data_IF_621641654493
#
_entry.id   IF_621641654493
#
_cell.length_a   1.000
_cell.length_b   1.000
_cell.length_c   1.000
_cell.angle_alpha   90.00
_cell.angle_beta   90.00
_cell.angle_gamma   90.00
#
_symmetry.space_group_name_H-M   'P 1'
#
loop_
_entity.id
_entity.type
_entity.pdbx_description
1 polymer ?
#
# COMPACT_ATOMS: atom_id res chain seq x y z
N UNK A 1 18.92 11.08 -1.92
CA UNK A 1 17.70 10.33 -2.55
C UNK A 1 17.64 10.53 -3.95
N UNK A 2 18.07 10.16 -5.24
CA UNK A 2 17.65 10.80 -6.62
C UNK A 2 16.76 9.50 -7.38
N UNK A 3 16.21 9.71 -8.19
CA UNK A 3 15.59 9.15 -9.10
C UNK A 3 15.51 9.66 -10.62
N UNK A 4 15.93 8.69 -11.76
CA UNK A 4 15.28 9.14 -13.07
C UNK A 4 14.10 8.59 -13.28
N UNK A 5 12.94 9.25 -13.68
CA UNK A 5 11.74 8.35 -14.43
C UNK A 5 12.19 7.31 -15.72
N UNK A 6 11.40 6.55 -16.21
CA UNK A 6 11.15 5.92 -16.93
C UNK A 6 10.06 6.37 -17.78
N UNK A 7 9.87 7.01 -19.25
CA UNK A 7 9.32 7.61 -19.88
C UNK A 7 8.30 6.55 -19.94
N UNK A 8 6.61 6.75 -20.38
CA UNK A 8 5.55 5.59 -20.96
C UNK A 8 5.59 4.11 -20.08
N UNK A 9 7.09 4.05 -19.29
CA UNK A 9 6.57 2.20 -18.49
C UNK A 9 5.22 2.31 -17.93
N UNK A 10 4.58 1.05 -18.33
CA UNK A 10 3.12 0.37 -17.90
C UNK A 10 2.13 0.87 -18.97
N UNK A 11 2.36 2.04 -19.66
CA UNK A 11 1.35 2.25 -21.09
C UNK A 11 1.86 1.17 -22.34
N UNK A 12 0.49 0.83 -23.25
CA UNK A 12 0.40 0.32 -23.86
C UNK A 12 1.18 0.58 -25.61
N UNK A 13 1.26 -0.02 -26.46
CA UNK A 13 1.85 0.36 -27.50
C UNK A 13 1.43 2.04 -28.42
N UNK A 14 0.48 2.17 -27.98
CA UNK A 14 0.16 3.79 -28.53
C UNK A 14 -0.32 4.92 -27.35
N UNK A 15 1.12 4.42 -26.00
CA UNK A 15 0.97 5.05 -25.13
C UNK A 15 -0.52 5.42 -23.89
N UNK A 16 -1.35 4.49 -24.18
CA UNK A 16 -2.39 4.57 -23.38
C UNK A 16 -2.24 3.95 -22.34
N UNK A 17 -2.72 4.06 -20.90
CA UNK A 17 -2.68 3.23 -19.63
C UNK A 17 -4.04 2.14 -20.23
N UNK A 18 -3.64 1.10 -19.58
CA UNK A 18 -4.37 -0.55 -19.59
C UNK A 18 -5.00 -0.19 -18.25
N UNK A 19 -4.43 0.29 -17.43
CA UNK A 19 -5.22 0.12 -15.45
C UNK A 19 -6.92 0.18 -15.45
N UNK A 20 -7.35 1.71 -16.05
CA UNK A 20 -8.17 2.32 -15.68
C UNK A 20 -8.44 2.59 -14.41
N UNK A 21 -9.23 3.23 -13.60
CA UNK A 21 -9.17 3.78 -12.24
C UNK A 21 -8.35 3.26 -10.83
N UNK A 22 -7.51 4.01 -10.71
CA UNK A 22 -6.76 3.22 -9.96
C UNK A 22 -6.96 3.73 -8.05
N UNK A 23 -6.87 2.72 -7.37
CA UNK A 23 -7.12 3.13 -5.86
C UNK A 23 -6.10 2.07 -5.12
N UNK A 24 -4.78 1.45 -5.34
CA UNK A 24 -4.38 0.33 -4.81
C UNK A 24 -3.17 1.04 -4.28
N UNK A 25 -2.58 -0.78 -4.67
CA UNK A 25 -1.26 -0.66 -4.23
C UNK A 25 -0.62 -1.52 -5.09
N UNK A 26 1.06 -1.89 -5.40
CA UNK A 26 1.73 -2.86 -6.04
C UNK A 26 2.93 -3.18 -5.02
N UNK A 27 2.97 -4.06 -5.52
CA UNK A 27 3.83 -5.35 -4.95
C UNK A 27 4.74 -6.18 -6.57
N UNK A 28 5.78 -6.75 -6.04
CA UNK A 28 6.60 -7.47 -6.98
C UNK A 28 7.16 -8.57 -6.58
N UNK A 29 6.99 -9.70 -7.14
CA UNK A 29 7.45 -11.45 -7.54
C UNK A 29 8.88 -11.38 -7.30
N UNK A 30 8.94 -12.49 -7.25
CA UNK A 30 10.82 -12.74 -7.26
C UNK A 30 11.36 -12.99 -8.16
N UNK A 31 10.03 -13.44 -9.31
CA UNK A 31 10.36 -13.24 -11.08
C UNK A 31 10.83 -11.29 -11.16
N UNK A 32 10.38 -10.61 -10.95
CA UNK A 32 10.54 -9.00 -10.66
C UNK A 32 9.55 -8.87 -11.55
N UNK A 33 8.19 -9.38 -11.50
CA UNK A 33 6.53 -9.02 -12.32
C UNK A 33 6.09 -8.21 -11.04
N UNK A 34 5.77 -7.25 -11.55
CA UNK A 34 5.00 -5.75 -11.11
C UNK A 34 3.38 -5.63 -11.01
N UNK A 35 2.91 -5.96 -10.11
CA UNK A 35 1.70 -6.23 -9.57
C UNK A 35 0.79 -5.22 -8.98
N UNK A 36 -0.21 -4.60 -9.74
CA UNK A 36 -1.05 -3.38 -9.36
C UNK A 36 -2.44 -3.52 -9.21
N UNK A 37 -2.59 -3.23 -8.24
CA UNK A 37 -4.16 -3.26 -8.36
C UNK A 37 -5.15 -2.09 -8.86
N UNK A 38 -6.38 -1.93 -9.81
CA UNK A 38 -6.53 -1.41 -10.42
C UNK A 38 -8.78 -1.54 -9.58
N UNK A 39 -9.21 -0.82 -9.77
CA UNK A 39 -10.89 -0.90 -9.65
C UNK A 39 -11.37 -2.38 -10.20
N UNK A 40 -10.77 -2.58 -11.55
CA UNK A 40 -11.70 -3.88 -12.40
C UNK A 40 -11.07 -5.06 -11.65
N UNK A 41 -9.91 -5.06 -11.19
CA UNK A 41 -8.49 -5.83 -10.28
C UNK A 41 -7.13 -5.52 -10.48
N UNK A 42 -6.15 -6.77 -10.17
CA UNK A 42 -5.35 -6.89 -10.63
C UNK A 42 -4.29 -6.94 -11.92
N UNK A 43 -3.38 -6.26 -12.24
CA UNK A 43 -2.99 -6.83 -14.14
C UNK A 43 -1.32 -6.38 -13.29
N UNK A 44 -0.77 -7.27 -14.03
CA UNK A 44 0.53 -7.66 -13.96
C UNK A 44 1.82 -7.47 -15.04
N UNK A 45 2.43 -6.53 -14.32
CA UNK A 45 3.80 -6.18 -15.64
C UNK A 45 4.81 -6.64 -15.87
N UNK A 46 5.45 -7.21 -16.61
CA UNK A 46 6.95 -7.54 -16.20
C UNK A 46 7.84 -6.23 -16.12
N UNK A 47 9.02 -6.15 -16.10
CA UNK A 47 10.18 -5.36 -15.57
C UNK A 47 10.16 -4.25 -17.00
N UNK A 48 10.05 -5.11 -18.26
CA UNK A 48 10.09 -3.90 -19.03
C UNK A 48 8.44 -2.52 -19.76
N UNK A 49 7.32 -3.30 -18.61
CA UNK A 49 6.14 -2.31 -18.51
C UNK A 49 5.41 -2.70 -19.12
N UNK A 50 5.58 -4.31 -19.89
CA UNK A 50 4.62 -4.71 -20.47
C UNK A 50 3.65 -6.06 -19.79
N UNK A 51 2.13 -5.92 -20.17
CA UNK A 51 1.21 -6.60 -19.10
C UNK A 51 1.49 -7.98 -19.96
N UNK A 52 1.91 -9.07 -19.03
CA UNK A 52 1.90 -10.59 -18.66
C UNK A 52 0.75 -10.94 -18.17
N UNK A 53 0.56 -10.68 -17.18
CA UNK A 53 -0.89 -11.27 -16.69
C UNK A 53 -2.14 -10.77 -15.98
N UNK A 54 -3.19 -10.66 -16.14
CA UNK A 54 -4.01 -10.29 -15.37
C UNK A 54 -5.31 -11.01 -14.53
N UNK A 55 -6.17 -10.58 -13.29
CA UNK A 55 -6.96 -11.08 -12.73
C UNK A 55 -7.98 -10.28 -12.35
N UNK A 56 -9.35 -9.84 -13.50
CA UNK A 56 -10.01 -8.68 -13.97
C UNK A 56 -10.87 -9.34 -14.04
N UNK A 57 -11.80 -9.62 -12.47
CA UNK A 57 -12.92 -9.85 -12.12
C UNK A 57 -13.37 -9.47 -10.31
N UNK A 58 -14.24 -10.07 -9.93
CA UNK A 58 -15.31 -9.13 -8.74
C UNK A 58 -14.39 -9.75 -7.50
N UNK A 59 -13.98 -10.59 -7.46
CA UNK A 59 -12.67 -11.41 -6.23
C UNK A 59 -11.62 -10.75 -6.08
N UNK A 60 -10.82 -10.13 -7.34
CA UNK A 60 -9.68 -9.19 -6.95
C UNK A 60 -9.53 -8.17 -7.49
N UNK A 61 -11.21 -7.30 -7.47
CA UNK A 61 -11.44 -6.48 -7.62
C UNK A 61 -11.19 -5.00 -6.39
N UNK A 62 -10.86 -3.82 -6.55
CA UNK A 62 -10.75 -3.40 -5.27
C UNK A 62 -9.94 -3.36 -4.31
N UNK A 63 -8.47 -4.09 -4.32
CA UNK A 63 -7.83 -4.35 -3.63
C UNK A 63 -7.05 -3.20 -3.46
N UNK A 64 -7.33 -2.42 -1.92
CA UNK A 64 -6.70 -0.77 -1.66
C UNK A 64 -5.70 -1.39 -1.59
N UNK A 65 -4.94 -2.13 -1.02
CA UNK A 65 -3.20 -2.51 -0.05
C UNK A 65 -3.21 -4.07 -0.63
N UNK A 66 -1.64 -4.23 -0.57
CA UNK A 66 -1.52 -5.53 -1.01
C UNK A 66 0.00 -5.99 -0.63
N UNK A 67 0.12 -7.50 -0.28
CA UNK A 67 1.66 -7.57 -0.13
C UNK A 67 1.62 -9.03 -0.28
N UNK A 68 2.96 -9.38 -1.11
CA UNK A 68 3.28 -10.40 -1.46
C UNK A 68 4.81 -11.08 -0.27
N UNK A 69 4.12 -12.45 -0.34
CA UNK A 69 5.05 -13.67 0.37
C UNK A 69 4.94 -14.87 -0.07
N UNK A 70 6.64 -15.51 0.32
CA UNK A 70 6.62 -16.91 -0.23
C UNK A 70 6.60 -17.69 1.10
N UNK A 71 5.71 -18.58 0.69
CA UNK A 71 5.51 -19.65 1.86
C UNK A 71 5.50 -20.98 0.87
N UNK A 72 6.16 -21.73 1.38
CA UNK A 72 6.78 -23.09 1.22
C UNK A 72 7.07 -23.35 -0.46
N UNK A 73 7.52 -22.32 -0.77
CA UNK A 73 8.02 -22.29 -2.34
C UNK A 73 7.61 -21.56 -3.32
N UNK A 74 5.49 -21.20 -3.04
CA UNK A 74 4.79 -20.62 -3.53
C UNK A 74 4.94 -18.79 -2.93
N UNK A 75 4.39 -17.98 -4.10
CA UNK A 75 4.50 -17.01 -3.87
C UNK A 75 2.86 -16.58 -3.76
N UNK A 76 2.49 -15.62 -2.82
CA UNK A 76 1.12 -15.63 -2.29
C UNK A 76 1.33 -14.07 -1.70
N UNK A 77 0.07 -13.57 -2.81
CA UNK A 77 -0.47 -11.71 -2.45
C UNK A 77 -1.45 -11.66 -1.41
N UNK A 78 -1.92 -10.96 -0.50
CA UNK A 78 -2.62 -10.94 0.05
C UNK A 78 -3.03 -9.31 0.02
N UNK A 79 -4.30 -9.11 0.48
CA UNK A 79 -5.04 -7.78 -0.25
C UNK A 79 -6.39 -7.46 0.48
N UNK A 80 -6.15 -6.27 0.54
CA UNK A 80 -6.75 -5.29 1.31
C UNK A 80 -8.09 -5.16 0.84
N UNK A 81 -9.34 -5.87 0.71
CA UNK A 81 -10.44 -5.86 -0.62
C UNK A 81 -11.62 -4.50 0.06
N UNK A 82 -11.27 -3.43 -0.58
CA UNK A 82 -11.79 -2.77 -0.03
C UNK A 82 -13.70 -2.75 -0.03
N UNK A 83 -13.78 -3.12 -1.22
CA UNK A 83 -15.45 -3.74 -1.36
C UNK A 83 -15.74 -4.80 -1.18
N UNK A 84 -16.34 -5.36 -0.34
CA UNK A 84 -16.72 -6.24 0.04
C UNK A 84 -16.10 -6.74 1.65
N UNK A 85 -15.86 -5.72 2.23
CA UNK A 85 -15.07 -5.77 3.55
C UNK A 85 -14.09 -6.58 4.15
N UNK A 86 -13.25 -7.04 3.61
CA UNK A 86 -12.61 -8.20 3.51
C UNK A 86 -11.06 -8.07 3.25
N UNK A 87 -10.31 -9.24 3.84
CA UNK A 87 -8.83 -9.67 3.16
C UNK A 87 -8.58 -10.99 2.17
N UNK A 88 -7.82 -11.18 1.45
CA UNK A 88 -8.15 -12.01 0.72
C UNK A 88 -6.31 -12.28 0.27
N UNK A 89 -6.33 -13.76 0.60
CA UNK A 89 -4.92 -14.48 0.29
C UNK A 89 -5.12 -15.15 -0.99
N UNK A 90 -4.58 -14.70 -2.28
CA UNK A 90 -4.17 -15.81 -3.50
C UNK A 90 -3.14 -16.08 -4.15
N UNK A 91 -2.66 -17.08 -4.68
CA UNK A 91 -1.31 -17.32 -5.79
C UNK A 91 -1.17 -16.12 -6.60
N UNK A 92 0.47 -16.56 -6.43
CA UNK A 92 0.44 -14.57 -7.45
C UNK A 92 0.57 -15.22 -8.67
N UNK A 93 0.74 -16.45 -9.21
CA UNK A 93 1.01 -16.68 -10.69
C UNK A 93 -0.94 -17.07 -11.28
N UNK A 94 -1.18 -18.26 -10.37
CA UNK A 94 -2.68 -18.91 -10.79
C UNK A 94 -3.86 -18.16 -10.31
N UNK A 95 -3.75 -16.90 -9.65
CA UNK A 95 -5.01 -16.08 -8.96
C UNK A 95 -5.96 -16.74 -8.08
N UNK A 96 -5.60 -17.78 -7.89
CA UNK A 96 -6.46 -18.79 -6.87
C UNK A 96 -6.35 -17.84 -5.45
N UNK A 97 -8.06 -17.55 -5.38
CA UNK A 97 -8.01 -17.59 -3.78
C UNK A 97 -7.77 -18.96 -2.97
N UNK A 98 -6.95 -18.54 -1.45
CA UNK A 98 -6.83 -19.45 -0.90
C UNK A 98 -7.22 -19.54 0.51
N UNK A 99 -7.74 -18.16 1.01
CA UNK A 99 -8.41 -17.57 1.87
C UNK A 99 -8.99 -16.44 2.20
N UNK A 100 -9.75 -16.00 2.89
CA UNK A 100 -10.41 -14.82 3.08
C UNK A 100 -10.87 -14.81 4.24
N UNK A 101 -11.05 -13.16 4.91
CA UNK A 101 -10.94 -13.13 6.38
C UNK A 101 -11.74 -11.61 6.44
N UNK A 102 -12.38 -11.67 7.58
CA UNK A 102 -13.37 -10.26 7.80
C UNK A 102 -13.53 -10.33 8.80
N UNK A 103 -14.95 -9.41 8.92
CA UNK A 103 -15.48 -9.35 10.58
C UNK A 103 -16.14 -10.75 10.53
N UNK A 104 -15.99 -11.05 12.44
CA UNK A 104 -16.67 -12.31 13.08
C UNK A 104 -17.15 -12.05 14.27
N UNK A 105 -18.54 -12.78 14.93
CA UNK A 105 -18.64 -12.25 15.89
C UNK A 105 -17.95 -12.48 17.35
N UNK A 106 -17.06 -13.34 16.82
CA UNK A 106 -16.03 -13.58 18.10
C UNK A 106 -15.21 -12.12 18.49
N UNK A 107 -15.35 -11.09 17.33
CA UNK A 107 -14.85 -10.36 17.91
C UNK A 107 -15.44 -9.44 19.46
N UNK A 108 -16.65 -9.95 19.35
CA UNK A 108 -17.56 -8.89 20.13
C UNK A 108 -17.70 -7.36 19.60
N UNK A 109 -17.08 -6.71 18.38
CA UNK A 109 -18.00 -5.68 17.81
C UNK A 109 -19.07 -5.18 16.74
N UNK A 110 -19.80 -4.60 17.76
CA UNK A 110 -21.10 -4.59 17.19
C UNK A 110 -20.54 -3.47 15.61
N UNK A 111 -20.04 -3.71 14.71
CA UNK A 111 -19.81 -3.74 13.45
C UNK A 111 -21.10 -4.09 12.51
N UNK A 112 -21.35 -3.63 11.24
CA UNK A 112 -22.14 -3.97 9.94
C UNK A 112 -21.70 -4.46 9.03
N UNK A 113 -20.05 -3.99 8.86
CA UNK A 113 -18.68 -4.34 7.78
C UNK A 113 -17.50 -3.77 7.96
N UNK A 114 -16.54 -4.10 7.54
CA UNK A 114 -15.22 -3.43 6.98
C UNK A 114 -15.36 -2.60 5.99
N UNK A 115 -14.59 -1.90 6.06
CA UNK A 115 -13.70 -1.00 4.41
C UNK A 115 -12.14 -1.12 5.14
N UNK A 116 -11.45 -2.58 4.51
CA UNK A 116 -10.19 -2.28 5.16
C UNK A 116 -9.24 -1.43 3.75
N UNK A 117 -8.25 -1.20 4.87
CA UNK A 117 -7.61 -0.25 3.83
C UNK A 117 -5.83 -0.29 3.26
N UNK A 118 -5.66 -1.63 4.76
CA UNK A 118 -4.50 -1.74 4.66
C UNK A 118 -4.21 -3.38 5.23
N UNK A 119 -2.87 -4.24 4.66
CA UNK A 119 -3.47 -6.16 5.01
C UNK A 119 -1.73 -5.98 5.18
N UNK A 120 -0.90 -6.65 6.38
CA UNK A 120 0.47 -7.08 6.61
C UNK A 120 0.27 -8.57 6.98
N UNK A 121 1.60 -8.95 6.87
CA UNK A 121 1.92 -10.27 7.82
C UNK A 121 2.93 -10.47 8.74
N UNK A 122 3.04 -11.15 9.80
CA UNK A 122 3.90 -11.13 10.47
C UNK A 122 4.48 -12.50 10.35
N UNK A 123 6.20 -12.98 10.89
CA UNK A 123 7.18 -13.48 10.63
C UNK A 123 5.79 -15.19 11.08
N UNK A 124 4.81 -15.21 12.24
CA UNK A 124 4.29 -16.39 12.45
C UNK A 124 3.19 -16.65 11.46
N UNK A 125 3.24 -15.87 10.42
CA UNK A 125 2.06 -16.08 9.81
C UNK A 125 0.87 -15.61 10.13
N UNK A 126 0.66 -14.28 11.29
CA UNK A 126 -0.18 -13.70 11.85
C UNK A 126 -0.72 -12.63 10.60
N UNK A 127 -2.08 -12.47 10.80
CA UNK A 127 -2.22 -11.24 9.60
C UNK A 127 -3.06 -10.37 10.10
N UNK A 128 -2.77 -8.86 9.67
CA UNK A 128 -3.21 -8.13 10.15
C UNK A 128 -3.98 -7.05 8.89
N UNK A 129 -5.36 -7.05 9.39
CA UNK A 129 -5.94 -6.07 8.43
C UNK A 129 -6.65 -4.89 9.63
N UNK A 130 -6.11 -3.93 8.50
CA UNK A 130 -6.64 -2.06 8.83
C UNK A 130 -8.15 -2.14 8.59
N UNK A 131 -8.88 -1.64 9.41
CA UNK A 131 -10.45 -1.13 8.92
C UNK A 131 -10.34 0.34 8.97
N UNK A 132 -9.35 0.91 8.26
CA UNK A 132 -9.11 2.28 8.27
C UNK A 132 -10.09 3.23 7.91
N UNK A 133 -11.35 3.34 6.63
CA UNK A 133 -12.27 3.56 6.30
C UNK A 133 -13.91 3.47 7.04
N UNK A 134 -13.42 2.69 8.37
CA UNK A 134 -14.86 2.59 8.86
C UNK A 134 -14.58 2.47 10.50
N UNK A 135 -13.94 1.55 11.07
CA UNK A 135 -13.88 1.45 12.84
C UNK A 135 -12.64 2.17 13.18
N UNK A 136 -11.89 2.61 12.22
CA UNK A 136 -10.38 2.59 12.72
C UNK A 136 -9.53 1.87 13.80
N UNK A 137 -10.24 0.38 13.65
CA UNK A 137 -9.13 -0.80 14.10
C UNK A 137 -8.41 -1.26 13.48
N UNK A 138 -7.66 -1.88 14.16
CA UNK A 138 -6.36 -2.83 13.43
C UNK A 138 -6.89 -4.36 13.95
N UNK A 139 -7.15 -5.15 13.13
CA UNK A 139 -8.10 -6.78 13.38
C UNK A 139 -6.76 -7.63 13.17
N UNK A 140 -6.60 -8.57 14.24
CA UNK A 140 -5.39 -9.40 14.00
C UNK A 140 -5.78 -11.18 13.34
N UNK A 141 -5.63 -11.74 12.83
CA UNK A 141 -6.04 -13.45 12.15
C UNK A 141 -4.96 -14.11 12.20
N UNK A 142 -5.25 -15.55 12.91
CA UNK A 142 -3.20 -16.50 12.57
C UNK A 142 -3.92 -16.79 11.32
N UNK A 143 -2.59 -17.66 10.82
CA UNK A 143 -2.64 -17.31 9.29
C UNK A 143 -3.60 -18.68 8.35
N UNK A 144 -4.68 -19.38 9.37
CA UNK A 144 -5.96 -19.70 8.83
C UNK A 144 -6.97 -18.80 8.85
N UNK A 145 -6.65 -17.81 9.39
CA UNK A 145 -7.99 -16.84 9.21
C UNK A 145 -8.82 -16.99 10.03
N UNK A 146 -8.42 -17.24 11.26
CA UNK A 146 -9.42 -17.39 12.37
C UNK A 146 -8.99 -15.99 13.36
N UNK A 147 -9.93 -15.09 14.08
CA UNK A 147 -9.51 -14.18 14.21
C UNK A 147 -9.04 -14.38 16.27
N UNK A 148 -8.34 -13.25 16.11
CA UNK A 148 -7.13 -13.29 17.56
C UNK A 148 -7.42 -12.13 18.49
N UNK A 149 -7.40 -10.68 17.69
CA UNK A 149 -7.81 -10.20 18.78
C UNK A 149 -7.48 -8.61 17.72
N UNK A 150 -8.17 -7.54 18.44
CA UNK A 150 -8.20 -6.66 17.50
C UNK A 150 -7.39 -5.14 18.41
N UNK A 151 -6.86 -4.29 18.16
CA UNK A 151 -6.55 -2.76 19.08
C UNK A 151 -6.59 -1.54 17.94
N UNK A 152 -6.46 -0.45 18.41
CA UNK A 152 -7.26 0.53 17.73
C UNK A 152 -8.21 1.17 18.43
N UNK A 153 -8.35 2.35 18.44
CA UNK A 153 -9.87 3.01 18.22
C UNK A 153 -9.43 4.33 17.19
N UNK A 154 -10.65 5.19 16.63
CA UNK A 154 -10.50 6.47 16.26
C UNK A 154 -10.57 7.26 17.75
N UNK A 155 -9.32 8.54 17.69
CA UNK A 155 -9.60 9.14 18.62
C UNK A 155 -8.20 10.22 18.42
N UNK A 156 -7.94 11.08 19.50
CA UNK A 156 -6.82 12.15 19.24
C UNK A 156 -5.73 12.07 20.29
N UNK A 157 -5.75 11.31 20.72
CA UNK A 157 -4.26 10.26 21.67
C UNK A 157 -3.48 9.93 21.08
N UNK A 158 -2.13 10.22 21.38
CA UNK A 158 -1.35 9.56 20.79
C UNK A 158 -1.32 8.30 20.29
N UNK A 159 -1.75 7.15 20.71
CA UNK A 159 -2.13 6.21 20.47
C UNK A 159 -3.14 5.61 19.46
N UNK A 160 -4.25 6.71 19.64
CA UNK A 160 -5.23 6.32 18.65
C UNK A 160 -5.45 6.57 17.37
N UNK A 161 -6.16 6.48 16.33
CA UNK A 161 -6.15 6.76 14.52
C UNK A 161 -7.05 7.81 14.29
N UNK A 162 -6.66 8.08 13.36
CA UNK A 162 -7.20 9.65 12.08
C UNK A 162 -7.37 8.60 10.75
N UNK A 163 -7.84 7.36 10.70
CA UNK A 163 -7.53 6.30 9.37
C UNK A 163 -5.84 6.07 9.06
N UNK A 164 -6.24 4.73 10.00
CA UNK A 164 -5.14 3.80 9.79
C UNK A 164 -4.81 3.47 8.24
N UNK A 165 -4.42 4.07 7.16
CA UNK A 165 -4.44 4.27 5.76
C UNK A 165 -3.57 2.60 5.50
N UNK A 166 -2.05 2.78 5.38
CA UNK A 166 -1.12 1.83 5.09
C UNK A 166 -0.90 1.44 6.20
N UNK A 167 -0.07 0.20 6.02
CA UNK A 167 0.53 -0.59 7.17
C UNK A 167 1.74 -1.55 5.86
N UNK A 168 2.97 -1.54 7.27
CA UNK A 168 3.93 -2.58 6.86
C UNK A 168 4.32 -3.11 8.27
N UNK A 169 4.89 -4.85 7.91
CA UNK A 169 5.80 -5.02 9.31
C UNK A 169 7.25 -4.50 8.88
N UNK A 170 7.82 -3.96 9.56
CA UNK A 170 9.41 -2.80 10.18
C UNK A 170 10.01 -4.04 10.44
N UNK A 171 10.71 -4.62 9.64
CA UNK A 171 11.86 -5.14 9.98
C UNK A 171 12.92 -4.58 10.23
N UNK A 172 13.35 -3.50 10.31
CA UNK A 172 14.27 -3.13 10.36
C UNK A 172 14.61 -2.93 12.08
N UNK A 173 13.54 -3.56 12.66
CA UNK A 173 14.04 -3.70 14.30
C UNK A 173 13.59 -5.22 14.80
N UNK A 174 14.06 -5.60 15.41
CA UNK A 174 14.30 -6.62 16.22
C UNK A 174 13.86 -6.25 18.16
N UNK A 175 12.97 -6.96 17.89
CA UNK A 175 11.61 -7.62 17.15
C UNK A 175 10.98 -6.73 16.35
N UNK A 176 10.69 -6.95 15.06
CA UNK A 176 9.91 -6.42 14.43
C UNK A 176 8.50 -5.55 14.72
N UNK A 177 8.31 -4.29 14.16
CA UNK A 177 6.90 -3.37 14.51
C UNK A 177 6.57 -3.69 13.22
N UNK A 178 4.90 -3.15 13.54
CA UNK A 178 4.05 -2.93 12.64
C UNK A 178 3.99 -1.26 12.43
N UNK A 179 4.48 -0.65 11.20
CA UNK A 179 4.49 0.84 10.56
C UNK A 179 3.69 1.06 10.06
N UNK A 180 2.55 2.38 11.09
CA UNK A 180 1.17 2.32 10.18
C UNK A 180 1.31 4.01 10.02
N UNK A 181 0.80 4.04 8.81
CA UNK A 181 0.19 5.57 8.07
C UNK A 181 -1.19 6.35 9.10
N UNK A 182 -1.04 6.58 9.96
CA UNK A 182 -2.30 7.49 10.05
C UNK A 182 -2.41 8.60 9.44
N UNK A 183 -3.36 8.43 8.33
CA UNK A 183 -3.51 9.62 7.29
C UNK A 183 -3.90 10.62 7.37
N UNK A 184 -5.15 10.69 8.15
CA UNK A 184 -6.00 11.89 8.31
C UNK A 184 -5.82 12.60 10.03
N UNK A 185 -4.54 12.26 10.44
CA UNK A 185 -3.89 12.69 12.26
C UNK A 185 -3.65 14.49 12.07
N UNK A 186 -4.71 14.78 12.68
CA UNK A 186 -4.50 16.63 12.72
C UNK A 186 -3.29 17.13 13.40
N UNK A 187 -2.92 17.65 13.32
CA UNK A 187 -3.01 19.10 12.03
C UNK A 187 -2.28 18.25 10.45
N UNK A 188 -1.45 17.11 10.72
CA UNK A 188 -1.19 16.86 9.46
C UNK A 188 -0.29 14.93 10.02
N UNK A 189 -0.59 14.29 9.08
CA UNK A 189 -0.78 12.78 9.04
C UNK A 189 0.89 12.63 9.07
N UNK A 190 0.89 11.39 10.02
CA UNK A 190 2.12 10.47 10.47
C UNK A 190 2.43 9.67 10.70
N UNK A 191 3.37 9.19 11.04
CA UNK A 191 3.48 7.50 11.05
C UNK A 191 3.82 6.73 12.33
N UNK A 192 3.06 5.62 12.83
CA UNK A 192 3.18 5.12 13.79
C UNK A 192 3.71 3.49 14.34
N UNK A 193 4.44 3.23 15.45
CA UNK A 193 5.15 1.82 15.50
C UNK A 193 4.07 1.21 16.40
N UNK A 194 3.71 -0.13 16.32
CA UNK A 194 2.91 -1.11 17.59
C UNK A 194 4.17 -2.17 17.24
N UNK A 195 2.92 -2.48 18.25
CA UNK A 195 4.00 -4.38 18.90
C UNK A 195 3.14 -5.49 18.04
N UNK A 196 3.50 -6.11 17.65
CA UNK A 196 2.47 -7.75 17.53
C UNK A 196 1.54 -7.85 17.77
N UNK A 197 1.35 -7.40 19.21
CA UNK A 197 0.37 -7.35 20.03
C UNK A 197 -0.74 -6.57 20.30
N UNK A 198 -0.05 -5.27 19.33
CA UNK A 198 -1.16 -3.91 19.18
C UNK A 198 -0.65 -2.98 20.28
N UNK A 199 -0.01 -3.12 21.32
CA UNK A 199 0.06 -2.08 21.64
C UNK A 199 1.47 -1.03 21.37
N UNK A 200 0.76 0.52 21.25
CA UNK A 200 1.50 1.87 21.01
C UNK A 200 3.23 1.75 21.37
N UNK A 201 4.17 1.95 20.49
CA UNK A 201 5.49 2.28 20.84
C UNK A 201 6.09 3.63 20.78
N UNK A 202 5.29 4.23 19.51
CA UNK A 202 6.03 5.41 19.54
C UNK A 202 5.47 5.94 18.46
N UNK A 203 5.55 7.59 18.00
CA UNK A 203 5.51 8.07 16.94
C UNK A 203 6.18 8.31 16.15
N UNK A 204 6.49 7.23 15.13
CA UNK A 204 7.61 6.91 13.95
C UNK A 204 8.35 8.12 13.31
N UNK A 205 6.94 8.98 12.31
CA UNK A 205 7.49 10.28 11.97
C UNK A 205 6.17 10.68 11.37
N UNK A 206 6.53 12.03 11.47
CA UNK A 206 5.18 13.37 11.10
C UNK A 206 5.44 14.27 9.75
N UNK A 207 4.71 15.19 9.99
CA UNK A 207 4.52 16.07 8.78
C UNK A 207 4.88 15.41 7.04
N UNK A 208 3.98 14.11 7.38
CA UNK A 208 4.07 13.70 6.11
C UNK A 208 2.64 13.75 5.23
N UNK A 209 1.90 14.88 5.51
CA UNK A 209 0.86 15.10 4.99
C UNK A 209 -0.46 14.54 4.70
N UNK A 210 -0.70 13.43 3.75
CA UNK A 210 -1.48 12.36 4.08
C UNK A 210 -1.01 11.08 3.23
N UNK A 211 0.04 10.47 4.19
CA UNK A 211 0.84 8.82 4.15
C UNK A 211 -0.40 7.72 3.65
N UNK A 212 -0.50 7.33 2.85
CA UNK A 212 -1.03 6.42 2.02
C UNK A 212 -0.94 4.80 2.59
N UNK A 213 0.67 4.61 1.74
CA UNK A 213 1.15 3.23 1.90
C UNK A 213 2.24 3.81 2.58
N UNK A 214 3.50 2.46 2.82
CA UNK A 214 4.54 2.12 3.25
C UNK A 214 5.13 1.16 2.90
N UNK A 215 6.04 1.07 1.96
CA UNK A 215 7.17 -0.56 1.48
C UNK A 215 8.68 0.63 1.82
N UNK A 216 9.55 -1.08 2.34
CA UNK A 216 10.54 -1.11 3.18
C UNK A 216 11.06 -1.46 2.60
N UNK A 217 12.74 -0.78 2.18
CA UNK A 217 13.48 -1.83 1.31
C UNK A 217 15.34 -1.64 1.99
N UNK A 218 15.59 -2.38 2.75
CA UNK A 218 16.96 -2.33 3.69
C UNK A 218 16.83 -1.09 5.02
N UNK A 219 17.61 -0.08 4.97
CA UNK A 219 17.37 1.34 5.81
C UNK A 219 16.11 2.07 5.37
N UNK A 220 15.84 1.97 4.02
CA UNK A 220 15.06 2.68 3.59
C UNK A 220 13.34 3.11 3.53
N UNK A 221 12.85 3.81 3.80
CA UNK A 221 11.21 3.70 3.63
C UNK A 221 10.67 4.96 2.79
N UNK A 222 9.49 4.13 1.55
CA UNK A 222 9.19 5.05 0.84
C UNK A 222 7.33 5.25 1.83
N UNK A 223 7.13 6.41 1.47
CA UNK A 223 5.64 6.80 1.93
C UNK A 223 4.91 7.69 0.78
N UNK A 224 4.12 7.16 -0.24
CA UNK A 224 3.29 7.93 -1.01
C UNK A 224 2.62 8.92 -0.16
N UNK A 225 2.40 10.17 -0.56
CA UNK A 225 1.28 10.95 0.20
C UNK A 225 0.04 11.33 -0.73
N UNK A 226 -1.10 11.55 -0.80
CA UNK A 226 -2.15 12.04 -1.58
C UNK A 226 -2.37 13.00 -1.91
N UNK A 227 -1.16 13.67 -1.83
CA UNK A 227 -0.82 15.72 -2.00
C UNK A 227 0.02 15.22 -3.58
N UNK A 228 0.31 14.27 -3.67
CA UNK A 228 1.34 14.14 -5.15
C UNK A 228 2.90 14.22 -4.80
N UNK A 229 3.22 13.49 -3.27
CA UNK A 229 4.28 13.39 -3.27
C UNK A 229 4.57 12.44 -2.71
N UNK A 230 6.01 11.57 -2.78
CA UNK A 230 6.54 10.51 -2.34
C UNK A 230 7.69 10.83 -1.64
N UNK A 231 7.76 10.43 -0.17
CA UNK A 231 8.74 10.94 1.26
C UNK A 231 9.71 9.52 0.95
N UNK A 232 10.98 9.97 0.88
CA UNK A 232 11.59 8.42 1.12
C UNK A 232 12.72 8.80 2.76
N UNK A 233 12.31 8.12 3.42
CA UNK A 233 12.81 7.83 5.15
C UNK A 233 14.23 7.63 5.10
N UNK A 234 14.58 7.64 5.94
CA UNK A 234 15.96 6.44 6.11
C UNK A 234 15.38 5.65 7.60
N UNK A 235 16.43 5.05 8.09
CA UNK A 235 16.58 4.45 9.28
C UNK A 235 16.38 4.89 10.46
N UNK A 236 16.57 6.46 10.68
CA UNK A 236 15.77 7.35 11.61
C UNK A 236 13.85 7.60 11.73
N UNK A 237 13.66 6.96 11.09
CA UNK A 237 12.58 7.73 9.96
C UNK A 237 12.27 9.32 9.58
N UNK A 238 13.93 9.79 8.98
CA UNK A 238 13.78 11.23 9.14
C UNK A 238 13.79 11.37 7.55
N UNK A 239 13.33 12.19 6.91
CA UNK A 239 12.83 12.52 5.26
C UNK A 239 14.03 12.86 5.07
N UNK A 240 14.92 12.01 4.09
CA UNK A 240 15.72 12.30 3.17
C UNK A 240 15.95 12.72 1.64
N UNK A 241 14.47 12.53 1.10
CA UNK A 241 14.06 12.89 -0.19
C UNK A 241 12.69 13.06 -0.18
N UNK A 242 12.30 14.08 -0.82
CA UNK A 242 10.70 14.05 -1.29
C UNK A 242 10.79 14.41 -2.71
N UNK A 243 10.40 13.50 -3.32
CA UNK A 243 9.58 12.97 -5.11
C UNK A 243 8.30 13.69 -5.75
N UNK A 244 8.29 14.15 -6.89
CA UNK A 244 7.48 14.32 -7.70
C UNK A 244 6.35 15.04 -7.05
N UNK A 245 6.86 16.50 -5.98
CA UNK A 245 5.66 17.37 -5.75
C UNK A 245 5.84 18.75 -7.07
N UNK A 246 4.24 19.01 -7.23
CA UNK A 246 4.07 20.03 -7.86
C UNK A 246 3.35 20.93 -7.16
N UNK A 247 3.49 22.64 -6.83
CA UNK A 247 3.04 23.59 -6.14
C UNK A 247 1.93 23.77 -6.25
N UNK A 248 1.05 23.49 -7.27
CA UNK A 248 -0.01 23.88 -7.69
C UNK A 248 -1.46 23.25 -7.03
N UNK A 249 -2.25 23.73 -5.56
CA UNK A 249 -3.24 22.85 -5.58
C UNK A 249 -4.54 23.12 -5.77
N UNK A 250 -4.77 23.85 -7.00
CA UNK A 250 -6.04 24.30 -7.79
C UNK A 250 -6.24 22.65 -8.65
N UNK A 251 -5.76 21.71 -8.88
CA UNK A 251 -6.64 20.67 -9.52
C UNK A 251 -6.95 19.10 -8.28
N UNK A 252 -7.92 18.88 -8.66
CA UNK A 252 -8.37 17.74 -7.90
C UNK A 252 -7.57 16.54 -8.60
N UNK A 253 -6.47 15.79 -7.34
CA UNK A 253 -5.70 14.99 -8.34
C UNK A 253 -5.88 13.81 -8.82
N UNK A 254 -6.71 13.47 -8.22
CA UNK A 254 -7.43 12.19 -8.93
C UNK A 254 -8.05 12.17 -10.62
N UNK A 255 -8.77 13.65 -10.84
CA UNK A 255 -9.47 13.85 -11.81
C UNK A 255 -8.10 14.24 -12.81
N UNK A 256 -6.94 14.09 -12.78
CA UNK A 256 -5.90 14.33 -13.72
C UNK A 256 -5.86 13.33 -14.46
N UNK A 257 -6.12 13.90 -16.13
CA UNK A 257 -6.40 13.24 -17.33
C UNK A 257 -5.18 12.60 -17.58
N UNK A 258 -5.03 11.80 -18.63
CA UNK A 258 -3.62 11.10 -18.88
C UNK A 258 -2.95 12.46 -19.89
N UNK A 259 -3.69 13.21 -20.52
CA UNK A 259 -2.86 13.70 -21.52
C UNK A 259 -2.15 15.03 -20.47
N UNK A 260 -2.98 15.11 -19.35
CA UNK A 260 -2.02 16.10 -18.45
C UNK A 260 -0.94 15.64 -17.53
N UNK A 261 -0.42 14.14 -17.60
CA UNK A 261 0.63 13.74 -17.08
C UNK A 261 1.80 14.69 -17.09
N UNK A 262 2.54 14.81 -16.51
CA UNK A 262 3.85 14.79 -16.57
C UNK A 262 4.94 14.03 -15.57
N UNK A 263 5.42 13.70 -16.08
CA UNK A 263 6.85 12.93 -16.09
C UNK A 263 8.03 13.56 -14.81
N UNK A 264 7.45 12.22 -14.33
CA UNK A 264 8.11 12.12 -12.35
C UNK A 264 7.41 13.94 -11.65
N UNK A 265 6.33 14.25 -11.92
CA UNK A 265 5.52 14.70 -11.24
C UNK A 265 3.85 14.23 -10.59
N UNK A 266 3.53 13.27 -9.52
CA UNK A 266 2.76 12.86 -9.78
C UNK A 266 1.28 13.39 -9.53
N UNK A 267 0.17 12.32 -9.82
CA UNK A 267 -1.49 12.95 -9.57
C UNK A 267 -1.75 12.80 -7.92
N UNK A 268 -1.48 11.91 -7.28
CA UNK A 268 -1.89 11.81 -5.81
C UNK A 268 -1.02 10.08 -5.52
N UNK A 269 -0.44 10.30 -5.07
CA UNK A 269 0.64 8.88 -4.47
C UNK A 269 0.13 7.94 -3.51
N UNK A 270 -0.38 6.86 -4.26
CA UNK A 270 -1.17 5.79 -3.22
C UNK A 270 -0.36 4.85 -2.94
N UNK A 271 0.23 3.49 -3.61
CA UNK A 271 1.06 2.95 -3.46
C UNK A 271 2.53 2.96 -4.34
N UNK A 272 3.43 2.50 -3.64
CA UNK A 272 4.86 2.41 -3.33
C UNK A 272 5.19 1.05 -3.32
N UNK A 273 6.64 0.72 -4.19
CA UNK A 273 7.16 -0.59 -4.14
C UNK A 273 8.58 -0.53 -4.47
N UNK A 274 9.44 -1.32 -3.94
CA UNK A 274 10.59 -1.22 -4.16
C UNK A 274 10.95 -2.39 -4.81
N UNK A 275 11.66 -2.52 -6.08
CA UNK A 275 12.65 -3.37 -6.66
C UNK A 275 13.68 -4.24 -5.97
N UNK A 276 14.49 -5.28 -6.06
CA UNK A 276 15.72 -5.44 -5.19
C UNK A 276 16.91 -4.30 -5.95
N UNK A 277 16.86 -3.75 -6.49
CA UNK A 277 17.71 -2.74 -7.39
C UNK A 277 17.63 -1.44 -6.84
N UNK A 278 16.52 -1.61 -5.53
CA UNK A 278 16.38 -0.26 -4.93
C UNK A 278 15.60 0.83 -5.95
N UNK A 279 14.89 0.50 -6.95
CA UNK A 279 13.93 1.19 -7.82
C UNK A 279 12.72 1.31 -7.43
N UNK A 280 12.04 2.42 -7.76
CA UNK A 280 10.91 2.36 -7.15
C UNK A 280 9.34 2.05 -8.55
N UNK A 281 8.33 1.63 -7.71
CA UNK A 281 7.27 1.63 -8.72
C UNK A 281 6.06 2.40 -7.81
N UNK A 282 5.56 3.28 -8.44
CA UNK A 282 4.42 4.09 -7.67
C UNK A 282 3.42 4.00 -8.23
N UNK A 283 2.18 3.98 -8.31
CA UNK A 283 0.48 3.98 -8.47
C UNK A 283 0.44 5.94 -7.68
N UNK A 284 -0.38 6.07 -8.41
CA UNK A 284 -1.55 6.91 -8.03
C UNK A 284 -2.67 6.59 -7.86
N UNK A 285 -3.31 7.09 -7.10
CA UNK A 285 -5.01 7.32 -7.29
C UNK A 285 -5.88 8.37 -8.22
N UNK A 286 -5.88 7.87 -9.44
CA UNK A 286 -5.84 8.24 -10.60
C UNK A 286 -6.90 7.76 -11.33
N UNK A 287 -7.84 8.37 -12.33
CA UNK A 287 -8.99 8.57 -12.91
C UNK A 287 -8.93 7.28 -14.07
N UNK A 288 -8.06 7.66 -14.75
CA UNK A 288 -7.17 6.82 -15.52
C UNK A 288 -6.12 6.01 -15.48
N UNK A 289 -5.84 5.60 -14.16
CA UNK A 289 -4.93 4.62 -13.78
C UNK A 289 -3.57 4.92 -14.35
N UNK A 290 -2.45 5.43 -13.28
CA UNK A 290 -1.23 5.83 -13.73
C UNK A 290 -0.21 5.00 -12.45
N UNK A 291 0.81 4.25 -13.33
CA UNK A 291 1.48 3.45 -12.47
C UNK A 291 3.32 4.14 -13.08
N UNK A 292 4.33 4.57 -12.29
CA UNK A 292 5.41 4.73 -12.81
C UNK A 292 6.52 3.70 -12.55
N UNK A 293 7.50 3.69 -12.68
CA UNK A 293 8.89 3.36 -12.47
C UNK A 293 9.64 4.40 -12.76
N UNK A 294 10.51 4.55 -11.16
CA UNK A 294 11.65 5.43 -11.03
C UNK A 294 13.16 4.99 -10.70
N UNK A 295 14.03 4.91 -12.00
CA UNK A 295 15.28 4.49 -11.47
C UNK A 295 16.18 5.23 -10.67
N UNK A 296 16.63 4.34 -9.62
CA UNK A 296 17.72 4.82 -8.34
C UNK A 296 18.81 5.72 -9.28
N UNK A 297 19.01 6.91 -9.43
CA UNK A 297 20.21 7.09 -9.56
C UNK A 297 21.55 6.47 -8.52
N UNK A 298 22.23 5.82 -9.52
CA UNK A 298 24.18 5.07 -8.15
C UNK A 298 24.74 6.03 -8.49
N UNK A 299 25.45 7.08 -7.72
CA UNK A 299 26.70 7.97 -7.56
C UNK A 299 27.91 7.08 -7.62
#
# INVERSE_FOLDING_TARGET
>A
MTFDTIPGWGLDPDGKSVLGPTHGSVVIDKAGNIYTSANKGVVVFNPDGKVVRSFVDEEHSSLHDMEIREEDGVEYIYGARNKGGVGIKFEAISGKIVLTIGLTNESGLALTGLKPTAITVAPNGDIFLSDGYASNIIFKYNKKGKYLSHFGKKGDALQDFHTPHGMTLDTRYDPPRLLICDRNHLPIGRLLHYDLDGNFIEEAATRLNMPTSVAIQGDYVSVPSLDGRLYILDKNNSVVSVLGYKADPGVSLYKVQQEDWVEGIFSGTHGSYWDKDGNLYVQDWNIDGRIMKLMRVKW
#
